data_IF_954870721611
#
_entry.id   IF_954870721611
#
_cell.length_a   1.000
_cell.length_b   1.000
_cell.length_c   1.000
_cell.angle_alpha   90.00
_cell.angle_beta   90.00
_cell.angle_gamma   90.00
#
_symmetry.space_group_name_H-M   'P 1'
#
loop_
_entity.id
_entity.type
_entity.pdbx_description
1 polymer ?
#
# COMPACT_ATOMS: atom_id res chain seq x y z
N UNK A 1 -37.17 -41.97 -16.96
CA UNK A 1 -36.32 -41.31 -17.47
C UNK A 1 -35.13 -40.58 -16.48
N UNK A 2 -34.01 -41.01 -16.29
CA UNK A 2 -32.96 -40.26 -15.29
C UNK A 2 -32.53 -39.40 -15.49
N UNK A 3 -32.96 -38.37 -15.34
CA UNK A 3 -32.45 -36.57 -15.53
C UNK A 3 -31.05 -36.49 -15.16
N UNK A 4 -29.99 -36.49 -16.21
CA UNK A 4 -28.93 -35.69 -15.95
C UNK A 4 -29.01 -34.56 -15.44
N UNK A 5 -28.68 -34.34 -13.95
CA UNK A 5 -28.31 -32.87 -13.24
C UNK A 5 -26.94 -32.48 -13.45
N UNK A 6 -26.58 -31.98 -14.49
CA UNK A 6 -25.53 -31.04 -14.94
C UNK A 6 -25.03 -30.37 -13.90
N UNK A 7 -24.51 -30.36 -13.33
CA UNK A 7 -23.54 -29.51 -12.42
C UNK A 7 -22.54 -28.76 -13.23
N UNK A 8 -23.07 -27.27 -13.39
CA UNK A 8 -22.30 -26.50 -13.84
C UNK A 8 -21.54 -26.14 -13.10
N UNK A 9 -20.21 -26.76 -13.54
CA UNK A 9 -18.72 -26.01 -12.67
C UNK A 9 -18.74 -24.24 -12.88
N UNK A 10 -18.34 -23.88 -11.80
CA UNK A 10 -18.22 -22.48 -12.27
C UNK A 10 -16.92 -22.55 -12.72
N UNK A 11 -16.21 -22.35 -13.94
CA UNK A 11 -14.85 -22.30 -14.38
C UNK A 11 -14.20 -21.22 -13.51
N UNK A 12 -13.09 -21.91 -13.24
CA UNK A 12 -11.99 -21.32 -12.69
C UNK A 12 -11.62 -20.12 -13.34
N UNK A 13 -11.33 -19.18 -12.88
CA UNK A 13 -10.98 -17.65 -13.19
C UNK A 13 -9.82 -17.48 -11.94
N UNK A 14 -8.70 -17.22 -12.78
CA UNK A 14 -7.64 -17.28 -11.86
C UNK A 14 -7.77 -15.98 -11.47
N UNK A 15 -7.11 -15.24 -10.42
CA UNK A 15 -7.53 -14.17 -9.58
C UNK A 15 -6.81 -12.89 -10.39
N UNK A 16 -5.70 -12.99 -10.62
CA UNK A 16 -5.14 -11.96 -11.86
C UNK A 16 -6.08 -11.92 -12.93
N UNK A 17 -6.51 -12.44 -13.91
CA UNK A 17 -7.41 -12.16 -14.87
C UNK A 17 -8.89 -10.82 -14.54
N UNK A 18 -9.50 -11.64 -12.60
CA UNK A 18 -10.26 -10.76 -12.52
C UNK A 18 -9.60 -9.36 -12.26
N UNK A 19 -8.01 -9.07 -12.03
CA UNK A 19 -7.90 -7.43 -11.70
C UNK A 19 -7.45 -6.87 -13.33
N UNK A 20 -6.79 -7.45 -14.18
CA UNK A 20 -6.51 -7.40 -15.83
C UNK A 20 -7.27 -6.33 -16.27
N UNK A 21 -8.42 -5.92 -16.02
CA UNK A 21 -9.20 -5.18 -16.73
C UNK A 21 -9.47 -4.19 -15.10
N UNK A 22 -8.94 -4.00 -14.27
CA UNK A 22 -9.52 -3.36 -13.00
C UNK A 22 -8.06 -1.91 -13.34
N UNK A 23 -9.06 -0.93 -12.71
CA UNK A 23 -8.14 0.24 -12.64
C UNK A 23 -7.08 0.35 -11.56
N UNK A 24 -6.20 0.58 -11.42
CA UNK A 24 -5.32 1.07 -10.25
C UNK A 24 -4.99 -0.92 -9.86
N UNK A 25 -5.16 -1.94 -11.03
CA UNK A 25 -4.62 -3.46 -10.28
C UNK A 25 -3.49 -3.48 -9.38
N UNK A 26 -2.24 -2.56 -9.47
CA UNK A 26 -1.43 -2.81 -9.10
C UNK A 26 -1.35 -2.32 -7.38
N UNK A 27 -2.50 -1.23 -7.46
CA UNK A 27 -2.69 -0.86 -5.39
C UNK A 27 -3.29 -1.56 -4.91
N UNK A 28 -4.11 -2.75 -6.02
CA UNK A 28 -5.05 -3.60 -5.23
C UNK A 28 -5.11 -5.23 -5.00
N UNK A 29 -4.27 -5.77 -6.30
CA UNK A 29 -3.95 -7.06 -6.37
C UNK A 29 -3.23 -7.64 -5.57
N UNK A 30 -2.17 -7.27 -5.03
CA UNK A 30 -1.07 -7.47 -4.28
C UNK A 30 -1.76 -7.00 -2.69
N UNK A 31 -2.23 -6.62 -2.22
CA UNK A 31 -3.02 -6.39 -0.57
C UNK A 31 -3.95 -7.29 -1.05
N UNK A 32 -4.66 -7.34 -2.22
CA UNK A 32 -5.75 -8.46 -2.06
C UNK A 32 -4.97 -10.15 -1.83
N UNK A 33 -4.39 -10.43 -2.91
CA UNK A 33 -3.46 -11.70 -2.77
C UNK A 33 -2.62 -11.99 -1.28
N UNK A 34 -2.28 -10.82 -0.42
CA UNK A 34 -1.62 -11.18 0.76
C UNK A 34 -2.97 -11.71 1.90
N UNK A 35 -3.75 -10.85 1.59
CA UNK A 35 -5.20 -10.89 2.43
C UNK A 35 -5.48 -12.28 2.74
N UNK A 36 -5.83 -12.96 0.76
CA UNK A 36 -6.34 -14.03 0.62
C UNK A 36 -5.47 -15.08 1.24
N UNK A 37 -4.38 -15.26 1.26
CA UNK A 37 -3.34 -15.95 1.74
C UNK A 37 -3.39 -16.09 3.22
N UNK A 38 -4.00 -14.94 3.93
CA UNK A 38 -3.69 -14.63 5.25
C UNK A 38 -2.42 -14.17 5.75
N UNK A 39 -1.57 -13.72 5.07
CA UNK A 39 -0.56 -12.89 5.21
C UNK A 39 -0.93 -11.24 6.19
N UNK A 40 -1.76 -10.80 5.39
CA UNK A 40 -2.44 -9.53 6.23
C UNK A 40 -3.52 -10.00 6.68
N UNK A 41 -3.65 -9.78 7.81
CA UNK A 41 -4.95 -9.60 9.04
C UNK A 41 -5.46 -7.99 9.00
N UNK A 42 -6.85 -8.54 9.15
CA UNK A 42 -7.98 -7.58 9.80
C UNK A 42 -7.34 -7.49 10.91
N UNK A 43 -7.37 -6.29 11.81
CA UNK A 43 -7.09 -6.09 12.91
C UNK A 43 -8.32 -6.40 13.78
N UNK A 44 -7.97 -7.26 15.16
CA UNK A 44 -8.93 -7.89 16.03
C UNK A 44 -9.79 -6.52 15.97
N UNK A 45 -11.19 -6.89 15.83
CA UNK A 45 -12.19 -6.33 16.16
C UNK A 45 -12.28 -5.41 17.84
N UNK A 46 -10.99 -5.11 18.77
CA UNK A 46 -11.19 -4.85 19.61
C UNK A 46 -10.22 -3.85 20.27
N UNK A 47 -8.91 -4.02 19.19
CA UNK A 47 -8.16 -3.29 18.67
C UNK A 47 -8.08 -1.92 19.04
N UNK A 48 -8.26 -1.46 19.82
CA UNK A 48 -8.15 0.23 19.67
C UNK A 48 -6.48 0.28 19.86
N UNK A 49 -6.30 1.02 18.59
CA UNK A 49 -5.32 1.18 18.29
C UNK A 49 -4.32 1.86 19.19
N UNK A 50 -3.68 1.64 20.30
CA UNK A 50 -2.51 2.63 20.81
C UNK A 50 -1.15 2.23 19.55
N UNK A 51 -1.58 3.28 19.26
CA UNK A 51 0.07 3.82 18.27
C UNK A 51 1.07 4.22 19.28
N UNK A 52 1.41 3.44 20.39
CA UNK A 52 2.34 3.69 21.29
C UNK A 52 2.79 2.35 22.07
N UNK A 53 4.08 1.80 21.97
CA UNK A 53 5.46 1.99 22.11
C UNK A 53 6.26 0.70 22.03
N UNK A 54 7.68 1.95 21.75
CA UNK A 54 8.67 0.88 21.05
C UNK A 54 9.15 0.21 22.95
N UNK A 55 9.11 -1.03 22.26
CA UNK A 55 9.96 -2.34 23.38
C UNK A 55 9.90 -3.36 22.27
N UNK A 56 11.27 -4.16 22.18
CA UNK A 56 11.62 -4.99 21.17
C UNK A 56 11.03 -6.51 21.67
N UNK A 57 9.90 -7.10 21.21
CA UNK A 57 10.05 -8.44 21.02
C UNK A 57 9.35 -8.90 20.13
N UNK A 58 8.97 -10.21 19.59
CA UNK A 58 9.25 -10.74 18.41
C UNK A 58 7.92 -10.61 17.59
N UNK A 59 7.72 -9.44 16.52
CA UNK A 59 6.62 -9.53 15.41
C UNK A 59 6.09 -10.57 15.09
N UNK A 60 4.93 -10.92 15.59
CA UNK A 60 3.74 -11.84 15.09
C UNK A 60 3.96 -11.88 13.34
N UNK A 61 4.12 -12.23 12.56
CA UNK A 61 3.79 -11.98 11.02
C UNK A 61 2.29 -11.08 10.83
N UNK A 62 1.59 -10.98 12.08
CA UNK A 62 0.39 -10.60 11.53
C UNK A 62 0.12 -9.25 11.71
N UNK A 63 1.14 -8.70 12.17
CA UNK A 63 1.89 -7.30 12.57
C UNK A 63 2.71 -6.82 11.73
N UNK A 64 3.63 -7.87 11.05
CA UNK A 64 4.52 -7.44 10.40
C UNK A 64 4.67 -6.48 8.90
N UNK A 65 2.85 -6.47 8.80
CA UNK A 65 3.22 -5.85 7.43
C UNK A 65 2.33 -5.06 8.31
N UNK A 66 3.30 -3.83 8.03
CA UNK A 66 2.88 -2.47 9.29
C UNK A 66 1.90 -1.90 7.89
N UNK A 67 0.99 -1.50 7.96
CA UNK A 67 0.31 -0.72 7.51
C UNK A 67 0.95 0.73 6.96
N UNK A 68 2.21 0.69 7.49
CA UNK A 68 2.85 1.89 7.47
C UNK A 68 2.96 2.22 5.91
N UNK A 69 3.24 3.27 5.19
CA UNK A 69 4.10 3.70 3.89
C UNK A 69 5.39 3.61 3.75
N UNK A 70 6.23 3.03 3.42
CA UNK A 70 7.17 2.91 3.14
C UNK A 70 7.47 4.58 2.18
N UNK A 71 7.31 4.54 1.54
CA UNK A 71 7.51 5.96 0.61
C UNK A 71 6.29 6.63 0.68
N UNK A 72 6.91 8.14 1.23
CA UNK A 72 6.47 9.22 1.30
C UNK A 72 5.98 9.97 0.19
N UNK A 73 4.62 10.11 0.15
CA UNK A 73 4.11 11.20 -0.89
C UNK A 73 3.66 12.21 -0.47
N UNK A 74 3.20 13.26 -1.07
CA UNK A 74 2.75 14.23 -0.20
C UNK A 74 1.40 14.55 -1.31
N UNK A 75 0.26 14.64 -0.55
CA UNK A 75 -1.32 14.45 -1.23
C UNK A 75 -1.67 16.02 -0.53
N UNK A 76 -1.17 17.02 0.15
CA UNK A 76 -2.00 18.39 0.82
C UNK A 76 -3.15 19.02 -0.04
N UNK A 77 -2.16 19.03 -1.14
CA UNK A 77 -2.81 20.18 -2.31
C UNK A 77 -3.98 19.03 -3.24
N UNK A 78 -4.66 18.23 -2.32
CA UNK A 78 -5.92 17.49 -3.19
C UNK A 78 -5.80 17.27 -4.42
N UNK A 79 -5.22 17.24 -5.28
CA UNK A 79 -4.52 17.10 -6.43
C UNK A 79 -4.46 15.37 -7.30
N UNK A 80 -4.99 15.50 -8.15
CA UNK A 80 -4.87 14.36 -8.90
C UNK A 80 -3.49 13.38 -9.00
N UNK A 81 -2.51 14.09 -8.87
CA UNK A 81 -0.99 13.72 -8.68
C UNK A 81 -0.58 14.27 -7.27
N UNK A 82 0.08 13.44 -7.25
CA UNK A 82 1.49 14.24 -5.56
C UNK A 82 2.11 15.48 -6.11
N UNK A 83 2.24 15.80 -4.83
CA UNK A 83 3.07 16.89 -5.58
C UNK A 83 4.48 16.83 -5.66
N UNK A 84 5.21 17.54 -6.26
CA UNK A 84 6.83 17.72 -6.97
C UNK A 84 7.32 17.98 -6.28
N UNK A 85 8.32 17.78 -6.10
CA UNK A 85 9.38 18.53 -5.34
C UNK A 85 10.77 19.28 -6.29
N UNK A 86 11.11 20.21 -5.29
CA UNK A 86 12.46 20.95 -6.35
C UNK A 86 13.53 19.75 -5.62
N UNK A 87 14.61 18.52 -6.14
CA UNK A 87 15.60 18.57 -5.38
C UNK A 87 16.62 19.31 -5.29
N UNK A 88 16.74 20.04 -6.43
CA UNK A 88 17.81 21.40 -6.38
C UNK A 88 17.90 22.57 -5.49
N UNK A 89 16.69 22.66 -5.09
CA UNK A 89 16.18 23.25 -3.78
C UNK A 89 16.96 22.45 -2.27
N UNK A 90 17.45 22.98 -1.57
CA UNK A 90 18.11 22.80 -0.73
C UNK A 90 17.37 22.29 0.99
N UNK A 91 16.35 23.69 0.55
CA UNK A 91 15.78 23.72 1.99
C UNK A 91 14.04 22.85 2.19
N UNK A 92 13.70 22.92 0.21
CA UNK A 92 12.55 21.67 0.43
C UNK A 92 12.74 20.32 0.46
N UNK A 93 14.25 20.11 -0.02
CA UNK A 93 14.81 18.62 -0.22
C UNK A 93 14.89 18.14 1.47
N UNK A 94 15.24 19.15 2.11
CA UNK A 94 15.57 18.93 3.78
C UNK A 94 13.90 18.86 4.11
N UNK A 95 13.08 19.78 4.29
CA UNK A 95 11.92 19.50 4.38
C UNK A 95 10.99 18.27 4.11
N UNK A 96 11.22 17.69 2.44
CA UNK A 96 10.36 16.63 2.25
C UNK A 96 11.35 15.09 3.42
N UNK A 97 12.73 15.41 3.64
CA UNK A 97 12.87 14.51 4.03
C UNK A 97 12.89 14.11 5.60
N UNK A 98 12.70 15.32 6.37
CA UNK A 98 11.93 15.60 7.25
C UNK A 98 10.75 15.35 7.59
N UNK A 99 9.68 15.38 6.93
CA UNK A 99 8.44 14.96 6.81
C UNK A 99 8.64 13.36 6.73
N UNK A 100 9.13 13.18 5.79
CA UNK A 100 9.35 11.71 5.27
C UNK A 100 9.73 10.63 6.86
N UNK A 101 10.55 11.36 7.26
CA UNK A 101 11.12 10.74 8.37
C UNK A 101 10.11 10.51 9.83
N UNK A 102 9.27 11.97 9.88
CA UNK A 102 8.10 11.89 10.85
C UNK A 102 7.12 10.80 10.29
N UNK A 103 6.98 10.51 9.40
CA UNK A 103 5.50 9.21 8.40
C UNK A 103 6.50 7.95 8.85
N UNK A 104 7.78 7.97 9.37
CA UNK A 104 7.86 6.39 9.13
C UNK A 104 8.53 6.10 7.89
N UNK A 105 8.78 6.97 6.97
CA UNK A 105 8.60 6.56 5.58
C UNK A 105 10.43 5.93 5.32
N UNK A 106 10.74 4.97 4.35
CA UNK A 106 12.22 4.88 4.22
C UNK A 106 12.57 5.73 2.80
N UNK A 107 11.86 6.22 2.05
CA UNK A 107 11.83 6.59 0.75
C UNK A 107 10.47 7.89 0.70
N UNK A 108 11.34 9.01 -0.48
CA UNK A 108 10.09 10.05 -0.64
C UNK A 108 10.25 10.12 -2.18
N UNK A 109 9.28 10.02 -3.13
CA UNK A 109 8.62 10.18 -3.86
C UNK A 109 8.75 11.61 -4.59
N UNK A 110 8.82 11.74 -6.19
CA UNK A 110 7.89 12.46 -7.02
C UNK A 110 9.09 13.55 -6.89
N UNK A 111 10.46 13.86 -7.24
CA UNK A 111 11.42 14.97 -7.40
C UNK A 111 11.56 15.23 -8.51
N UNK A 112 11.33 16.69 -9.09
CA UNK A 112 11.76 16.90 -10.60
C UNK A 112 12.91 17.00 -10.76
N UNK A 113 13.29 16.15 -11.91
CA UNK A 113 14.43 16.03 -12.38
C UNK A 113 15.07 17.51 -12.49
N UNK A 114 16.31 18.01 -11.87
CA UNK A 114 16.85 18.87 -11.78
C UNK A 114 16.84 19.42 -13.32
N UNK A 115 16.16 20.24 -13.92
CA UNK A 115 16.27 20.15 -15.48
C UNK A 115 16.91 22.15 -15.35
N UNK A 116 18.68 22.07 -15.98
CA UNK A 116 18.69 23.53 -16.20
C UNK A 116 18.20 23.44 -17.80
N UNK A 117 16.75 24.63 -17.22
CA UNK A 117 16.29 25.00 -18.91
C UNK A 117 17.13 26.17 -18.84
#
# INVERSE_FOLDING_TARGET
GRGGHHHHHPRRVELWMAFRDAKASDEMYFPTVLSLLGIIRPPPENSKSKLDDRDGCPLDIGDEVAKRRVTYCDWSMNARNPETFDSSDPKELKGTLKKAREEGCLLARKFAAGGRG
#
